data_IF_145951050605
#
_entry.id   IF_145951050605
#
_cell.length_a   1.000
_cell.length_b   1.000
_cell.length_c   1.000
_cell.angle_alpha   90.00
_cell.angle_beta   90.00
_cell.angle_gamma   90.00
#
_symmetry.space_group_name_H-M   'P 1'
#
loop_
_entity.id
_entity.type
_entity.pdbx_description
1 polymer ?
#
# COMPACT_ATOMS: atom_id res chain seq x y z
N UNK A 1 12.63 -35.65 4.94
CA UNK A 1 13.85 -34.43 4.80
C UNK A 1 12.61 -33.30 4.47
N UNK A 2 11.59 -32.91 5.51
CA UNK A 2 10.55 -32.45 5.67
C UNK A 2 11.20 -30.76 4.71
N UNK A 3 10.10 -30.10 3.91
CA UNK A 3 10.26 -29.06 3.02
C UNK A 3 10.06 -27.66 3.81
N UNK A 4 11.29 -26.42 4.43
CA UNK A 4 11.32 -25.66 5.34
C UNK A 4 11.11 -24.91 4.58
N UNK A 5 9.91 -24.57 3.00
CA UNK A 5 9.91 -23.75 1.70
C UNK A 5 9.02 -23.40 2.38
N UNK A 6 7.81 -23.33 3.36
CA UNK A 6 6.64 -22.39 3.67
C UNK A 6 6.47 -21.16 4.36
N UNK A 7 7.95 -21.01 5.48
CA UNK A 7 8.26 -19.66 6.09
C UNK A 7 8.75 -18.80 5.27
N UNK A 8 8.90 -19.05 4.09
CA UNK A 8 9.78 -17.62 3.15
C UNK A 8 8.40 -16.64 2.89
N UNK A 9 6.98 -16.87 2.99
CA UNK A 9 6.07 -16.23 2.48
C UNK A 9 5.45 -15.53 3.75
N UNK A 10 5.59 -15.45 4.95
CA UNK A 10 4.90 -15.54 6.46
C UNK A 10 3.76 -14.02 6.43
N UNK A 11 4.51 -12.95 5.74
CA UNK A 11 3.72 -12.27 5.43
C UNK A 11 3.10 -12.17 3.89
N UNK A 12 3.18 -12.94 2.99
CA UNK A 12 2.25 -13.16 1.81
C UNK A 12 2.23 -11.55 1.11
N UNK A 13 0.58 -11.45 0.79
CA UNK A 13 0.93 -10.21 -0.19
C UNK A 13 0.57 -9.00 0.69
N UNK A 14 0.80 -9.59 2.10
CA UNK A 14 -0.27 -8.19 3.06
C UNK A 14 1.22 -7.18 3.24
N UNK A 15 2.02 -7.68 3.22
CA UNK A 15 3.45 -6.36 3.53
C UNK A 15 3.69 -5.69 2.25
N UNK A 16 3.64 -5.91 1.02
CA UNK A 16 3.43 -4.87 -0.17
C UNK A 16 1.89 -4.32 -0.16
N UNK A 17 0.71 -5.30 0.25
CA UNK A 17 -0.61 -4.04 0.52
C UNK A 17 -0.22 -3.14 1.69
N UNK A 18 0.74 -3.36 2.44
CA UNK A 18 0.59 -2.46 3.59
C UNK A 18 1.47 -1.33 3.60
N UNK A 19 2.50 -1.28 2.85
CA UNK A 19 3.39 -0.42 1.98
C UNK A 19 2.77 0.32 1.34
N UNK A 20 1.85 -0.13 0.56
CA UNK A 20 1.16 0.76 -0.81
C UNK A 20 -0.25 1.31 -0.48
N UNK A 21 -0.67 1.03 1.24
CA UNK A 21 -1.64 1.47 1.70
C UNK A 21 -1.31 2.81 2.44
N UNK A 22 0.22 2.50 3.07
CA UNK A 22 0.92 3.76 3.76
C UNK A 22 1.25 5.00 3.11
N UNK A 23 2.22 4.28 1.24
CA UNK A 23 2.51 5.25 1.13
C UNK A 23 0.96 5.88 0.17
N UNK A 24 -0.36 5.66 -0.08
CA UNK A 24 -1.43 6.04 -0.48
C UNK A 24 -2.20 6.67 0.78
N UNK A 25 -2.16 6.97 1.49
CA UNK A 25 -2.33 7.89 2.92
C UNK A 25 -1.35 8.60 2.99
N UNK A 26 -0.29 8.55 2.47
CA UNK A 26 0.75 10.11 2.31
C UNK A 26 0.04 10.94 1.19
N UNK A 27 -0.09 10.47 0.21
CA UNK A 27 -0.85 11.34 -0.90
C UNK A 27 -1.67 11.91 -0.70
N UNK A 28 -2.86 11.03 0.11
CA UNK A 28 -4.16 11.44 0.30
C UNK A 28 -3.92 13.08 1.54
N UNK A 29 -3.09 12.42 2.55
CA UNK A 29 -2.52 13.67 2.87
C UNK A 29 -1.75 14.84 3.00
N UNK A 30 -1.33 14.75 1.48
CA UNK A 30 -0.11 15.44 0.83
C UNK A 30 -1.55 16.70 0.07
N UNK A 31 -2.46 15.68 -0.42
CA UNK A 31 -3.47 16.22 -1.04
C UNK A 31 -4.16 17.49 -0.19
N UNK A 32 -4.85 17.28 1.21
CA UNK A 32 -5.46 17.95 2.33
C UNK A 32 -4.79 18.84 2.52
N UNK A 33 -3.44 18.56 2.95
CA UNK A 33 -2.64 20.09 3.43
C UNK A 33 -2.62 20.90 2.46
N UNK A 34 -2.37 20.91 1.29
CA UNK A 34 -2.37 21.68 0.12
C UNK A 34 -3.84 22.06 -0.96
N UNK A 35 -5.31 21.78 0.17
CA UNK A 35 -6.71 21.95 -0.23
C UNK A 35 -6.65 23.47 -0.22
N UNK A 36 -6.01 24.52 0.49
CA UNK A 36 -5.98 25.93 0.16
C UNK A 36 -4.84 26.47 -0.57
N UNK A 37 -4.03 25.55 -1.61
CA UNK A 37 -2.87 26.00 -2.38
C UNK A 37 -3.27 26.15 -3.32
N UNK A 38 -3.15 27.79 -4.23
CA UNK A 38 -3.71 27.43 -5.60
C UNK A 38 -2.79 27.31 -6.12
N UNK A 39 -3.44 26.64 -7.25
CA UNK A 39 -2.75 25.79 -8.55
C UNK A 39 -1.91 24.18 -8.40
N UNK A 40 -2.75 23.72 -6.72
CA UNK A 40 -1.87 22.55 -6.92
C UNK A 40 -2.98 21.23 -7.51
N UNK A 41 -2.09 20.27 -8.28
CA UNK A 41 -2.71 19.20 -8.78
C UNK A 41 -3.02 18.21 -7.73
N UNK A 42 -4.06 17.50 -7.47
CA UNK A 42 -4.33 16.47 -6.71
C UNK A 42 -3.85 15.11 -7.22
N UNK A 43 -3.05 14.06 -6.41
CA UNK A 43 -2.61 12.76 -6.98
C UNK A 43 -3.48 11.60 -6.00
N UNK A 44 -3.27 10.77 -6.95
CA UNK A 44 -3.45 9.74 -6.09
C UNK A 44 -2.58 8.22 -6.67
N UNK A 45 -2.40 6.82 -6.10
CA UNK A 45 -2.44 6.12 -6.36
C UNK A 45 -3.17 4.76 -7.29
N UNK A 46 -2.75 4.56 -8.28
CA UNK A 46 -3.50 3.15 -8.68
C UNK A 46 -3.13 2.42 -8.37
N UNK A 47 -4.01 1.98 -6.62
CA UNK A 47 -3.65 0.62 -5.74
C UNK A 47 -4.21 -0.78 -6.63
N UNK A 48 -5.11 -0.64 -7.59
CA UNK A 48 -5.29 -2.24 -8.03
C UNK A 48 -3.78 -2.35 -9.48
N UNK A 49 -3.48 -1.53 -10.31
CA UNK A 49 -2.31 -1.73 -10.56
C UNK A 49 -0.92 -1.91 -10.16
N UNK A 50 -0.65 -0.94 -9.01
CA UNK A 50 0.44 -1.09 -7.97
C UNK A 50 0.49 -2.72 -7.42
N UNK A 51 -0.84 -2.87 -7.09
CA UNK A 51 -1.05 -4.43 -6.43
C UNK A 51 -1.14 -5.66 -7.27
N UNK A 52 -1.29 -5.37 -8.22
CA UNK A 52 -1.18 -6.48 -9.62
C UNK A 52 0.30 -6.67 -9.70
N UNK A 53 0.73 -5.72 -9.88
CA UNK A 53 2.58 -5.83 -10.29
C UNK A 53 3.18 -5.90 -9.19
N UNK A 54 2.91 -5.74 -7.88
CA UNK A 54 3.52 -6.94 -7.02
C UNK A 54 3.47 -7.95 -6.75
N UNK A 55 1.92 -8.32 -6.91
CA UNK A 55 1.95 -9.93 -6.96
C UNK A 55 2.11 -10.04 -7.87
N UNK A 56 2.81 -9.98 -9.12
CA UNK A 56 3.15 -10.62 -10.19
C UNK A 56 4.85 -10.76 -10.05
N UNK A 57 5.39 -9.72 -9.33
CA UNK A 57 6.84 -9.84 -9.08
C UNK A 57 7.27 -10.74 -7.88
N UNK A 58 6.03 -10.92 -6.47
CA UNK A 58 6.00 -11.75 -5.62
C UNK A 58 6.07 -13.51 -6.06
N UNK A 59 5.42 -13.77 -7.41
CA UNK A 59 5.15 -15.13 -8.02
C UNK A 59 6.64 -15.14 -9.10
N UNK A 60 7.48 -14.13 -8.84
CA UNK A 60 9.06 -14.35 -9.73
C UNK A 60 10.08 -14.56 -9.23
N UNK A 61 9.71 -14.59 -7.60
CA UNK A 61 10.97 -14.84 -7.17
C UNK A 61 11.45 -16.37 -6.58
N UNK A 62 12.25 -16.96 -7.09
CA UNK A 62 13.72 -17.91 -6.33
C UNK A 62 14.59 -17.30 -5.92
N UNK A 63 15.03 -17.25 -4.52
CA UNK A 63 15.81 -16.11 -3.75
C UNK A 63 17.07 -17.69 -3.30
N UNK A 64 17.77 -17.73 -3.80
CA UNK A 64 18.84 -19.02 -3.71
C UNK A 64 20.05 -18.72 -2.59
N UNK A 65 20.65 -17.66 -2.11
CA UNK A 65 21.04 -16.83 -1.44
C UNK A 65 21.18 -16.24 -0.55
N UNK A 66 21.95 -15.73 0.67
CA UNK A 66 21.64 -15.51 1.84
C UNK A 66 21.64 -13.84 1.85
N UNK A 67 23.01 -13.39 0.69
CA UNK A 67 22.54 -11.72 0.54
C UNK A 67 21.94 -11.53 -0.17
N UNK A 68 20.95 -11.79 -0.75
CA UNK A 68 19.89 -11.39 -1.29
C UNK A 68 19.13 -9.67 -1.06
N UNK A 69 18.82 -8.63 -0.96
CA UNK A 69 18.00 -7.58 -0.50
C UNK A 69 16.52 -8.02 -1.99
N UNK A 70 15.61 -7.84 -1.00
CA UNK A 70 14.24 -7.87 -1.54
C UNK A 70 14.03 -6.87 -2.82
N UNK A 71 13.30 -6.83 -3.81
CA UNK A 71 12.68 -6.07 -4.81
C UNK A 71 11.32 -5.39 -3.74
N UNK A 72 11.66 -4.03 -3.42
CA UNK A 72 11.09 -3.20 -3.42
C UNK A 72 9.49 -2.51 -4.34
N UNK A 73 8.76 -2.83 -4.37
CA UNK A 73 8.02 -2.46 -5.50
C UNK A 73 7.94 -0.79 -6.05
N UNK A 74 8.47 -0.05 -6.93
CA UNK A 74 8.96 1.40 -7.17
C UNK A 74 7.33 1.99 -7.32
N UNK A 75 6.31 2.04 -6.36
CA UNK A 75 5.04 2.43 -6.35
C UNK A 75 5.16 3.85 -7.52
N UNK A 76 5.97 4.92 -7.23
CA UNK A 76 5.94 5.79 -7.83
C UNK A 76 5.51 5.98 -9.70
N UNK A 77 5.61 4.34 -10.10
CA UNK A 77 5.12 3.98 -11.25
C UNK A 77 3.16 4.30 -11.59
N UNK A 78 2.86 4.29 -10.41
CA UNK A 78 1.14 3.90 -10.50
C UNK A 78 0.69 5.01 -9.59
N UNK A 79 1.38 6.31 -9.87
CA UNK A 79 1.09 7.56 -9.40
C UNK A 79 -0.05 8.42 -10.27
N UNK A 80 -0.95 8.57 -10.14
CA UNK A 80 -1.87 9.15 -11.36
C UNK A 80 -2.63 10.58 -10.53
N UNK A 81 -2.83 11.59 -12.11
CA UNK A 81 -3.41 12.62 -11.51
C UNK A 81 -4.94 12.53 -11.73
N UNK A 82 -5.61 12.88 -11.00
CA UNK A 82 -6.88 13.29 -10.75
C UNK A 82 -7.23 14.38 -11.38
N UNK A 83 -8.97 13.89 -12.57
CA UNK A 83 -9.59 14.91 -13.04
C UNK A 83 -10.55 15.68 -11.95
N UNK A 84 -10.42 16.80 -11.05
CA UNK A 84 -11.54 17.16 -10.55
C UNK A 84 -12.93 16.96 -11.25
N UNK A 85 -13.91 16.77 -10.40
CA UNK A 85 -15.53 16.75 -10.52
C UNK A 85 -15.61 18.19 -10.64
N UNK A 86 -15.45 18.83 -9.92
CA UNK A 86 -15.35 20.56 -9.50
C UNK A 86 -14.12 21.26 -9.21
N UNK A 87 -13.82 21.67 -10.45
CA UNK A 87 -12.64 22.97 -10.23
C UNK A 87 -12.61 23.99 -10.08
N UNK A 88 -11.66 24.56 -8.77
CA UNK A 88 -11.43 25.60 -7.85
C UNK A 88 -11.45 26.69 -8.75
N UNK A 89 -12.02 27.85 -8.77
CA UNK A 89 -11.74 29.24 -9.63
C UNK A 89 -9.69 29.73 -9.67
N UNK A 90 -9.30 29.15 -8.45
CA UNK A 90 -7.64 29.74 -8.23
C UNK A 90 -6.87 28.21 -9.38
N UNK A 91 -7.84 27.36 -9.90
CA UNK A 91 -6.99 26.20 -10.12
C UNK A 91 -6.46 24.93 -9.72
N UNK A 92 -6.57 25.57 -7.93
CA UNK A 92 -6.68 24.02 -7.69
C UNK A 92 -7.39 22.93 -8.08
N UNK A 93 -7.23 21.33 -8.33
CA UNK A 93 -8.09 20.61 -8.23
C UNK A 93 -8.12 19.66 -7.23
N UNK A 94 -8.15 19.80 -5.91
CA UNK A 94 -8.36 19.52 -4.20
C UNK A 94 -9.65 19.64 -3.85
N UNK A 95 -10.60 18.50 -4.13
CA UNK A 95 -11.53 18.94 -3.48
C UNK A 95 -11.56 18.00 -2.09
N UNK A 96 -11.71 18.82 -1.03
CA UNK A 96 -10.87 18.44 0.24
C UNK A 96 -11.94 17.00 1.20
N UNK A 97 -13.41 17.65 0.69
CA UNK A 97 -13.88 16.66 1.66
C UNK A 97 -14.20 14.88 0.88
N UNK A 98 -13.73 15.34 -0.26
CA UNK A 98 -13.27 13.75 -1.15
C UNK A 98 -12.11 12.99 -1.22
N UNK A 99 -10.95 14.35 -0.30
CA UNK A 99 -10.15 13.48 -0.09
C UNK A 99 -9.67 12.88 1.62
N UNK A 100 -10.68 13.67 2.38
CA UNK A 100 -10.99 13.57 3.42
C UNK A 100 -11.90 11.94 3.67
N UNK A 101 -12.81 11.59 2.60
CA UNK A 101 -13.54 10.49 2.64
C UNK A 101 -12.47 9.34 2.13
N UNK A 102 -11.90 9.46 1.08
CA UNK A 102 -10.36 8.71 0.91
C UNK A 102 -9.57 8.00 1.94
N UNK A 103 -9.14 9.02 2.52
CA UNK A 103 -8.46 8.94 3.63
C UNK A 103 -8.94 8.19 4.71
N UNK A 104 -9.98 8.56 5.07
CA UNK A 104 -10.85 7.50 6.16
C UNK A 104 -10.73 6.58 5.51
N UNK A 105 -11.21 5.87 4.71
CA UNK A 105 -11.17 4.74 3.94
C UNK A 105 -9.99 3.75 3.56
N UNK A 106 -9.24 4.36 3.66
CA UNK A 106 -7.78 4.00 3.21
C UNK A 106 -6.89 3.63 4.37
N UNK A 107 -6.90 4.53 5.49
CA UNK A 107 -6.57 4.13 7.19
C UNK A 107 -7.63 2.84 7.68
N UNK A 108 -8.81 3.19 7.24
CA UNK A 108 -9.50 1.59 7.75
C UNK A 108 -9.11 0.51 7.09
N UNK A 109 -8.25 0.29 5.81
CA UNK A 109 -7.90 -0.53 5.12
C UNK A 109 -6.54 -0.88 5.59
N UNK A 110 -5.57 0.13 6.31
CA UNK A 110 -4.13 -0.08 6.61
C UNK A 110 -4.32 -0.79 7.87
N UNK A 111 -5.51 -0.12 8.63
CA UNK A 111 -5.44 -0.55 10.03
C UNK A 111 -5.77 -2.18 9.77
N UNK A 112 -6.86 -2.54 9.44
CA UNK A 112 -7.37 -4.18 8.44
C UNK A 112 -5.95 -4.86 8.27
N UNK A 113 -5.36 -4.34 7.56
CA UNK A 113 -3.78 -5.25 6.78
C UNK A 113 -2.77 -5.37 8.19
N UNK A 114 -2.52 -4.52 8.59
CA UNK A 114 -2.31 -4.21 10.21
C UNK A 114 -2.92 -5.23 10.84
N UNK A 115 -3.77 -5.73 11.38
CA UNK A 115 -4.54 -6.27 11.94
C UNK A 115 -4.13 -8.13 11.29
N UNK A 116 -4.24 -8.36 10.36
CA UNK A 116 -4.10 -9.59 9.27
C UNK A 116 -2.67 -9.85 9.69
N UNK A 117 -1.72 -9.19 9.87
CA UNK A 117 -0.02 -9.46 9.27
C UNK A 117 -0.17 -9.88 11.01
N UNK A 118 -0.80 -9.47 12.32
CA UNK A 118 -0.42 -9.47 13.79
C UNK A 118 -0.99 -10.76 14.11
N UNK A 119 -1.96 -11.67 13.14
CA UNK A 119 -3.42 -12.63 13.10
C UNK A 119 -2.29 -13.75 12.71
N UNK A 120 -1.22 -13.47 11.33
CA UNK A 120 -0.84 -14.78 11.09
C UNK A 120 0.13 -14.48 11.23
N UNK A 121 1.11 -13.92 12.38
CA UNK A 121 2.27 -13.61 12.78
C UNK A 121 2.03 -14.42 14.31
N UNK A 122 0.80 -14.35 15.09
CA UNK A 122 0.53 -15.03 16.39
C UNK A 122 0.22 -16.33 15.98
N UNK A 123 -0.21 -16.72 14.65
CA UNK A 123 -0.40 -18.44 13.98
C UNK A 123 0.72 -18.81 13.95
N UNK A 124 1.64 -18.33 13.51
CA UNK A 124 2.92 -18.92 13.02
C UNK A 124 3.76 -18.96 14.54
N UNK A 125 3.73 -18.13 16.05
CA UNK A 125 4.24 -18.23 16.72
C UNK A 125 3.82 -19.38 17.35
N UNK A 126 1.94 -19.76 17.81
CA UNK A 126 1.71 -20.79 18.28
C UNK A 126 1.90 -22.37 17.83
N UNK A 127 2.01 -21.96 16.46
CA UNK A 127 2.64 -23.75 15.53
C UNK A 127 3.96 -23.82 15.96
N UNK A 128 4.63 -22.51 15.93
CA UNK A 128 6.07 -23.03 16.33
C UNK A 128 6.13 -23.29 18.09
N UNK A 129 5.22 -23.24 18.93
CA UNK A 129 5.11 -23.74 20.20
C UNK A 129 4.36 -24.81 20.09
N UNK A 130 4.03 -25.79 19.17
CA UNK A 130 3.25 -26.84 19.29
C UNK A 130 2.23 -26.34 19.96
N UNK A 131 1.32 -24.97 19.97
CA UNK A 131 -0.27 -24.60 20.08
C UNK A 131 -1.19 -25.34 19.03
#
# INVERSE_FOLDING_TARGET
MLPVSSLGNIFGIHENALLLREQRLKVLSENIANAETPHYKSRDIDYKAAMSASAKQLLNLQKTNTEHIDLRANFKDYEVFRYPVNMSPDGNTVELHHQQSEFGKESGRYIATVQFIENRVGGVRRALRGE
#
